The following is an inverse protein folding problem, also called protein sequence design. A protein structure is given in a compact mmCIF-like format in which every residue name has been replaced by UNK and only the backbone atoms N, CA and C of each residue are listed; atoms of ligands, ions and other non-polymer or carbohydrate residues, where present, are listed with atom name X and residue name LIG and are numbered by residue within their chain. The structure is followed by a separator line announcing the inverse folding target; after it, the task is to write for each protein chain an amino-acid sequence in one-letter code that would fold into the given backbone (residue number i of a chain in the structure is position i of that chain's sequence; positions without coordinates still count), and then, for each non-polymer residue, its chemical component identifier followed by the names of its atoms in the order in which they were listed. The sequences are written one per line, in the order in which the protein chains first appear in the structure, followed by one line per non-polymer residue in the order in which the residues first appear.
data_IF_896811227099
#
_entry.id   IF_896811227099
#
_cell.length_a   1.000
_cell.length_b   1.000
_cell.length_c   1.000
_cell.angle_alpha   90.00
_cell.angle_beta   90.00
_cell.angle_gamma   90.00
#
_symmetry.space_group_name_H-M   'P 1'
#
loop_
_entity.id
_entity.type
_entity.pdbx_description
1 polymer ?
#
# COMPACT_ATOMS: atom_id res chain seq x y z
N UNK A 1 -6.71 -7.11 -35.28
CA UNK A 1 -5.85 -6.53 -34.04
C UNK A 1 -4.27 -8.03 -34.57
N UNK A 2 -3.44 -6.70 -35.21
CA UNK A 2 -2.25 -7.77 -35.26
C UNK A 2 -1.28 -8.10 -33.77
N UNK A 3 -0.44 -9.25 -34.08
CA UNK A 3 -0.13 -9.61 -33.02
C UNK A 3 0.49 -8.88 -32.06
N UNK A 4 1.33 -8.12 -32.47
CA UNK A 4 1.84 -6.76 -31.94
C UNK A 4 1.19 -5.97 -31.12
N UNK A 5 -0.24 -6.19 -31.55
CA UNK A 5 -1.56 -5.00 -30.35
C UNK A 5 -1.86 -5.75 -29.03
N UNK A 6 -1.48 -6.85 -29.39
CA UNK A 6 -2.11 -7.99 -28.36
C UNK A 6 -0.98 -8.23 -27.05
N UNK A 7 0.44 -8.08 -27.84
CA UNK A 7 1.48 -7.89 -26.41
C UNK A 7 1.57 -6.95 -26.33
N UNK A 8 1.55 -5.70 -26.77
CA UNK A 8 1.36 -4.35 -26.26
C UNK A 8 0.04 -4.01 -24.77
N UNK A 9 -1.00 -4.48 -25.12
CA UNK A 9 -1.89 -4.82 -24.55
C UNK A 9 -1.98 -6.06 -23.20
N UNK A 10 -1.05 -6.67 -23.14
CA UNK A 10 -0.49 -8.11 -22.62
C UNK A 10 0.42 -7.16 -21.72
N UNK A 11 1.19 -6.51 -21.80
CA UNK A 11 2.56 -5.52 -21.08
C UNK A 11 1.83 -4.57 -19.69
N UNK A 12 0.50 -4.08 -20.76
CA UNK A 12 -0.37 -2.87 -20.09
C UNK A 12 -0.58 -3.30 -19.03
N UNK A 13 -1.43 -4.75 -19.42
CA UNK A 13 -2.51 -5.55 -18.12
C UNK A 13 -0.74 -5.74 -16.81
N UNK A 14 0.19 -6.26 -17.41
CA UNK A 14 1.13 -6.62 -16.32
C UNK A 14 1.84 -5.69 -15.43
N UNK A 15 1.45 -4.01 -15.94
CA UNK A 15 2.11 -3.11 -15.02
C UNK A 15 0.75 -2.65 -14.04
N UNK A 16 -0.43 -2.64 -15.05
CA UNK A 16 -1.60 -2.24 -13.69
C UNK A 16 -1.68 -3.49 -12.72
N UNK A 17 -1.47 -4.78 -13.28
CA UNK A 17 -1.32 -5.66 -11.46
C UNK A 17 -0.24 -5.67 -10.92
N UNK A 18 0.82 -5.22 -11.64
CA UNK A 18 1.72 -4.77 -10.49
C UNK A 18 1.42 -4.00 -9.43
N UNK A 19 0.73 -2.38 -10.18
CA UNK A 19 0.76 -1.45 -9.23
C UNK A 19 -0.29 -2.07 -8.35
N UNK A 20 -1.42 -2.82 -8.40
CA UNK A 20 -2.49 -2.79 -7.61
C UNK A 20 -1.71 -3.97 -6.72
N UNK A 21 -0.69 -4.79 -7.06
CA UNK A 21 -0.64 -5.61 -6.02
C UNK A 21 0.40 -5.01 -5.03
N UNK A 22 0.97 -4.32 -5.17
CA UNK A 22 1.59 -3.49 -4.46
C UNK A 22 0.81 -2.57 -3.74
N UNK A 23 -0.28 -1.98 -4.24
CA UNK A 23 -1.30 -1.21 -3.57
C UNK A 23 -1.50 -2.11 -1.94
N UNK A 24 -2.49 -3.37 -2.60
CA UNK A 24 -2.97 -3.99 -1.72
C UNK A 24 -1.61 -4.40 -0.61
N UNK A 25 -0.56 -4.97 -1.13
CA UNK A 25 0.47 -5.10 -0.09
C UNK A 25 0.21 -4.45 1.19
N UNK A 26 0.33 -2.83 0.49
CA UNK A 26 0.44 -1.86 1.62
C UNK A 26 -0.17 -1.69 2.41
N UNK A 27 -1.95 -1.97 1.76
CA UNK A 27 -2.66 -1.42 2.85
C UNK A 27 -2.89 -2.86 3.67
N UNK A 28 -2.35 -4.06 3.33
CA UNK A 28 -2.36 -5.08 4.35
C UNK A 28 -1.33 -4.53 5.54
N UNK A 29 -0.31 -4.39 4.90
CA UNK A 29 0.94 -3.70 5.71
C UNK A 29 0.01 -2.40 7.06
N UNK A 30 -0.70 -1.59 6.19
CA UNK A 30 -1.34 -0.66 7.76
C UNK A 30 -2.47 -1.26 8.37
N UNK A 31 -3.05 -2.73 7.64
CA UNK A 31 -3.88 -3.05 8.87
C UNK A 31 -3.35 -3.62 9.82
N UNK A 32 -1.87 -4.66 9.22
CA UNK A 32 -1.29 -5.03 10.63
C UNK A 32 -0.55 -4.41 11.58
N UNK A 33 -0.64 -2.91 10.75
CA UNK A 33 0.14 -1.96 11.81
C UNK A 33 -0.81 -1.19 12.57
N UNK A 34 -2.04 -1.21 12.48
CA UNK A 34 -3.26 -0.78 12.75
C UNK A 34 -3.92 -1.78 14.06
N UNK A 35 -3.78 -3.15 14.08
CA UNK A 35 -3.87 -3.83 15.30
C UNK A 35 -2.41 -3.97 16.11
N UNK A 36 -1.31 -3.70 16.25
CA UNK A 36 -0.26 -3.43 16.60
C UNK A 36 -0.56 -2.28 16.91
N UNK A 37 -0.78 -1.17 16.63
CA UNK A 37 -1.12 0.09 17.36
C UNK A 37 -2.42 0.41 18.42
N UNK A 38 -3.27 -0.23 18.45
CA UNK A 38 -4.28 -0.91 19.11
C UNK A 38 -3.97 -1.87 20.24
N UNK A 39 -3.21 -2.97 19.95
CA UNK A 39 -2.62 -3.58 21.16
C UNK A 39 -1.59 -2.83 22.22
N UNK A 40 -1.18 -1.69 21.48
CA UNK A 40 -0.08 -0.49 21.85
C UNK A 40 -1.03 0.42 22.66
N UNK A 41 -1.74 1.13 22.35
CA UNK A 41 -3.08 1.91 23.18
C UNK A 41 -3.48 1.35 24.50
N UNK A 42 -3.77 0.53 24.36
CA UNK A 42 -4.31 -0.09 25.80
C UNK A 42 -3.64 -0.47 26.96
N UNK A 43 -2.32 -0.68 26.69
CA UNK A 43 -1.60 -0.82 27.51
C UNK A 43 -1.49 0.22 28.30
N UNK A 44 -0.71 -0.03 29.80
CA UNK A 44 -0.88 1.19 31.03
C UNK A 44 0.17 1.88 30.53
N UNK A 45 1.60 0.69 30.25
CA UNK A 45 3.10 1.80 29.48
C UNK A 45 3.45 1.54 28.72
N UNK A 46 2.74 3.18 27.92
CA UNK A 46 2.26 3.32 26.01
C UNK A 46 4.36 3.72 25.73
N UNK A 47 4.64 2.56 24.90
CA UNK A 47 5.73 2.84 23.70
C UNK A 47 5.41 4.05 23.37
N UNK A 48 5.37 5.45 23.25
CA UNK A 48 5.45 6.12 22.62
C UNK A 48 5.87 6.15 21.14
N UNK A 49 7.26 6.12 21.73
CA UNK A 49 7.73 5.98 20.08
C UNK A 49 7.58 4.97 19.12
N UNK A 50 7.03 3.87 19.48
CA UNK A 50 6.95 2.78 18.86
C UNK A 50 5.51 3.24 18.00
N UNK A 51 4.44 3.67 18.90
CA UNK A 51 3.15 4.42 18.19
C UNK A 51 3.55 5.18 17.09
N UNK A 52 4.80 6.31 17.58
CA UNK A 52 4.81 7.48 16.54
C UNK A 52 4.96 6.53 15.50
N UNK A 53 6.23 5.64 15.22
CA UNK A 53 6.80 4.94 13.73
C UNK A 53 5.93 4.39 13.31
N UNK A 54 4.72 3.67 13.94
CA UNK A 54 3.41 3.08 13.40
C UNK A 54 2.57 4.14 12.83
N UNK A 55 2.49 4.89 13.04
CA UNK A 55 2.04 5.98 12.77
C UNK A 55 2.29 6.44 11.39
N UNK A 56 3.33 7.09 11.46
CA UNK A 56 4.97 7.69 10.54
C UNK A 56 4.55 6.47 9.31
N UNK A 57 4.90 5.05 9.70
CA UNK A 57 4.52 3.89 8.27
C UNK A 57 3.71 4.22 7.99
N UNK A 58 2.16 4.27 8.65
CA UNK A 58 0.95 4.19 8.19
C UNK A 58 0.35 5.23 7.08
N UNK A 59 1.15 6.52 7.57
CA UNK A 59 1.34 7.91 6.68
C UNK A 59 1.68 7.57 5.26
N UNK A 60 3.01 7.13 5.84
CA UNK A 60 3.75 7.09 4.06
C UNK A 60 3.30 5.69 3.08
N UNK A 61 2.77 4.33 3.66
CA UNK A 61 2.16 3.84 2.99
C UNK A 61 0.90 4.17 2.34
N UNK A 62 0.40 5.43 2.97
CA UNK A 62 -0.91 5.76 2.47
C UNK A 62 -0.38 6.96 1.18
N UNK A 63 0.21 7.42 1.36
CA UNK A 63 1.31 8.21 -0.01
C UNK A 63 1.19 7.72 -1.08
N UNK A 64 2.33 6.55 -0.78
CA UNK A 64 2.51 5.66 -1.79
C UNK A 64 1.44 5.19 -2.55
N UNK A 65 0.41 4.33 -2.13
CA UNK A 65 -0.57 3.77 -2.44
C UNK A 65 -1.83 5.08 -3.29
N UNK A 66 -1.71 6.28 -2.26
CA UNK A 66 -1.99 7.28 -3.61
C UNK A 66 -1.89 7.73 -4.81
N UNK A 67 -0.46 7.35 -4.79
CA UNK A 67 0.64 7.66 -5.81
C UNK A 67 0.07 7.15 -7.17
N UNK A 68 0.35 5.64 -6.70
CA UNK A 68 0.24 4.82 -6.94
C UNK A 68 -0.99 4.09 -7.95
N UNK A 69 -2.14 4.72 -7.16
CA UNK A 69 -3.64 4.91 -7.96
C UNK A 69 -3.74 5.62 -8.38
N UNK A 70 -2.95 7.00 -8.73
CA UNK A 70 -2.77 8.14 -9.83
C UNK A 70 -2.21 7.42 -11.02
N UNK A 71 -1.58 6.95 -11.13
CA UNK A 71 -0.47 5.88 -12.30
C UNK A 71 -2.06 5.18 -12.58
N UNK A 72 -2.86 4.84 -12.08
CA UNK A 72 -4.08 4.13 -12.99
C UNK A 72 -5.06 4.88 -13.57
N UNK A 73 -4.97 5.84 -13.43
CA UNK A 73 -6.21 7.23 -13.51
C UNK A 73 -5.64 7.99 -14.77
N UNK A 74 -4.48 7.29 -14.83
CA UNK A 74 -3.78 8.45 -16.48
C UNK A 74 -3.47 7.14 -18.15
#
# INVERSE_FOLDING_TARGET
MSERSKDELIDAQKQVIGILFEVVKRLQTNNNLDDEYFQLIVKENKNEKKIEDIINQRKENSKIVSRLLEQLET
#
